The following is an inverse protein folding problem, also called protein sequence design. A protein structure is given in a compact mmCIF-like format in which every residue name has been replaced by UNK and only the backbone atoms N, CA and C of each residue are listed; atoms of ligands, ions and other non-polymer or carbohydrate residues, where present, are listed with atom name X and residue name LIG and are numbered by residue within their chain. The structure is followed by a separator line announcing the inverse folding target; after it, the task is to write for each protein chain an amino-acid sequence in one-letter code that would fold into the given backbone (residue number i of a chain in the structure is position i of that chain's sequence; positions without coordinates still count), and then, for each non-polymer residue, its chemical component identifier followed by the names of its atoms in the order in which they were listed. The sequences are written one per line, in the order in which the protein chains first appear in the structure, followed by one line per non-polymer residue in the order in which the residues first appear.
data_IF_522564550742
#
_entry.id   IF_522564550742
#
_cell.length_a   1.000
_cell.length_b   1.000
_cell.length_c   1.000
_cell.angle_alpha   90.00
_cell.angle_beta   90.00
_cell.angle_gamma   90.00
#
_symmetry.space_group_name_H-M   'P 1'
#
loop_
_entity.id
_entity.type
_entity.pdbx_description
1 polymer ?
#
# COMPACT_ATOMS: atom_id res chain seq x y z
N UNK A 1 2.53 -14.60 11.31
CA UNK A 1 3.36 -13.97 10.68
C UNK A 1 4.33 -14.44 11.75
N UNK A 2 5.79 -15.30 11.57
CA UNK A 2 6.60 -15.32 12.11
C UNK A 2 7.85 -14.60 11.99
N UNK A 3 8.04 -13.49 13.11
CA UNK A 3 8.77 -12.57 13.35
C UNK A 3 10.42 -13.26 12.96
N UNK A 4 10.68 -14.32 13.05
CA UNK A 4 12.21 -14.15 13.04
C UNK A 4 12.13 -14.97 11.48
N UNK A 5 11.37 -15.53 11.18
CA UNK A 5 11.19 -15.57 9.19
C UNK A 5 10.97 -13.97 8.12
N UNK A 6 10.56 -12.89 9.34
CA UNK A 6 10.39 -11.52 8.92
C UNK A 6 11.92 -10.92 8.81
N UNK A 7 12.60 -11.25 10.17
CA UNK A 7 14.16 -11.08 10.02
C UNK A 7 14.90 -11.12 8.82
N UNK A 8 14.74 -12.49 8.69
CA UNK A 8 15.42 -13.07 7.61
C UNK A 8 15.24 -13.34 6.44
N UNK A 9 14.03 -12.66 5.93
CA UNK A 9 13.36 -11.82 4.43
C UNK A 9 12.46 -12.80 4.18
N UNK A 10 11.95 -13.65 4.77
CA UNK A 10 11.09 -14.94 4.06
C UNK A 10 9.65 -14.72 4.45
N UNK A 11 9.07 -13.61 4.91
CA UNK A 11 7.74 -13.46 5.22
C UNK A 11 7.06 -12.83 4.28
N UNK A 12 6.21 -13.18 3.90
CA UNK A 12 5.12 -12.94 2.71
C UNK A 12 3.84 -12.60 3.00
N UNK A 13 3.44 -12.82 4.68
CA UNK A 13 2.02 -12.18 5.07
C UNK A 13 2.40 -10.75 6.49
N UNK A 14 3.86 -10.37 6.42
CA UNK A 14 4.33 -9.61 7.50
C UNK A 14 2.82 -8.29 7.62
N UNK A 15 2.07 -8.14 6.47
CA UNK A 15 0.83 -7.53 5.99
C UNK A 15 -0.25 -7.49 7.23
N UNK A 16 -0.21 -8.88 7.93
CA UNK A 16 -1.12 -9.51 8.75
C UNK A 16 -0.81 -9.17 10.04
N UNK A 17 0.46 -8.74 10.42
CA UNK A 17 0.83 -8.29 11.62
C UNK A 17 1.00 -7.19 11.56
N UNK A 18 1.99 -5.81 10.97
CA UNK A 18 2.56 -4.57 10.88
C UNK A 18 0.90 -4.07 10.08
N UNK A 19 0.98 -2.86 10.78
CA UNK A 19 -0.46 -1.90 10.05
C UNK A 19 -1.50 -1.69 11.39
N UNK A 20 -2.15 -1.15 11.13
CA UNK A 20 -3.67 -0.73 11.98
C UNK A 20 -4.45 -1.78 11.43
N UNK A 21 -4.77 -2.71 12.43
CA UNK A 21 -5.64 -3.96 12.27
C UNK A 21 -7.08 -3.67 13.24
N UNK A 22 -8.27 -3.46 12.77
CA UNK A 22 -9.51 -3.40 13.58
C UNK A 22 -9.48 -5.36 14.26
N UNK A 23 -10.06 -5.29 15.33
CA UNK A 23 -9.82 -6.29 16.37
C UNK A 23 -11.35 -5.87 17.11
N UNK A 24 -11.69 -7.11 18.09
CA UNK A 24 -13.16 -7.11 18.67
C UNK A 24 -12.22 -6.31 20.29
N UNK A 25 -10.90 -6.19 20.47
CA UNK A 25 -10.74 -5.31 21.75
C UNK A 25 -10.14 -3.40 21.17
N UNK A 26 -10.56 -3.09 19.77
CA UNK A 26 -9.99 -2.05 19.05
C UNK A 26 -9.14 -2.27 18.10
N UNK A 27 -8.50 -1.19 17.83
CA UNK A 27 -6.91 -0.90 16.97
C UNK A 27 -5.67 -1.46 17.32
N UNK A 28 -5.28 -2.50 16.79
CA UNK A 28 -3.96 -2.82 17.11
C UNK A 28 -2.79 -1.79 16.15
N UNK A 29 -2.06 -1.26 16.63
CA UNK A 29 -0.70 -0.43 15.41
C UNK A 29 0.07 -1.10 16.07
N UNK A 30 0.61 -1.44 14.93
CA UNK A 30 2.56 -1.81 14.92
C UNK A 30 3.17 -1.34 13.55
N UNK A 31 4.48 -1.26 14.50
CA UNK A 31 5.37 -0.71 13.06
C UNK A 31 6.83 -1.09 13.39
N UNK A 32 7.51 -1.28 12.80
CA UNK A 32 8.68 -1.32 12.49
C UNK A 32 9.86 -0.14 13.00
N UNK A 33 10.41 0.10 13.86
CA UNK A 33 11.46 1.80 13.68
C UNK A 33 12.87 0.75 14.69
N UNK A 34 13.89 0.41 14.56
CA UNK A 34 14.71 -0.52 15.47
C UNK A 34 15.87 0.67 15.93
N UNK A 35 15.55 1.58 15.25
CA UNK A 35 16.59 2.96 15.60
C UNK A 35 15.93 4.28 16.10
N UNK A 36 14.69 3.96 15.94
CA UNK A 36 14.14 4.65 17.13
C UNK A 36 14.33 4.93 18.73
N UNK A 37 14.00 6.19 18.95
CA UNK A 37 14.57 6.46 20.32
C UNK A 37 13.17 6.13 21.34
N UNK A 38 11.79 6.83 20.27
CA UNK A 38 10.56 6.58 20.79
C UNK A 38 9.41 6.35 20.02
N UNK A 39 9.01 5.62 19.75
CA UNK A 39 7.51 5.81 18.34
C UNK A 39 6.41 6.23 19.73
N UNK A 40 5.71 7.49 18.85
CA UNK A 40 4.34 7.25 19.56
C UNK A 40 3.17 7.36 18.15
N UNK A 41 1.77 7.05 18.60
CA UNK A 41 0.65 7.04 17.61
C UNK A 41 -0.15 8.53 17.79
N UNK A 42 0.08 9.34 17.27
CA UNK A 42 -1.52 9.97 16.63
C UNK A 42 -2.19 10.01 16.14
N UNK A 43 -3.30 10.21 16.32
CA UNK A 43 -4.62 10.01 15.78
C UNK A 43 -5.70 10.95 15.78
N UNK A 44 -6.94 10.79 15.27
CA UNK A 44 -7.91 11.82 14.73
C UNK A 44 -8.42 11.35 16.06
N UNK A 45 -9.38 10.60 16.74
CA UNK A 45 -9.98 10.00 17.65
C UNK A 45 -9.32 10.62 19.15
N UNK A 46 -8.04 10.98 18.89
CA UNK A 46 -7.03 11.43 20.03
C UNK A 46 -6.37 12.73 20.09
N UNK A 47 -7.31 13.40 19.49
CA UNK A 47 -6.66 14.73 19.00
C UNK A 47 -5.46 14.99 18.40
N UNK A 48 -4.87 14.53 18.04
CA UNK A 48 -3.69 14.31 17.99
C UNK A 48 -2.48 14.50 18.86
N UNK A 49 -3.41 13.87 19.55
CA UNK A 49 -2.17 14.26 21.00
C UNK A 49 -0.95 12.15 21.39
N UNK A 50 0.19 12.45 21.07
CA UNK A 50 1.12 11.79 21.14
C UNK A 50 0.62 10.44 22.36
N UNK A 51 0.33 9.19 22.20
CA UNK A 51 0.26 7.98 23.06
C UNK A 51 1.91 7.15 22.53
N UNK A 52 2.32 7.07 23.64
CA UNK A 52 4.16 6.09 23.57
C UNK A 52 3.07 4.70 23.12
N UNK A 53 3.76 4.23 22.16
CA UNK A 53 4.06 2.56 21.75
C UNK A 53 4.63 1.92 22.34
N UNK A 54 4.31 0.65 23.08
CA UNK A 54 5.42 0.13 23.49
C UNK A 54 6.67 -1.12 22.57
N UNK A 55 7.97 -0.70 23.21
CA UNK A 55 8.62 -1.31 21.87
C UNK A 55 8.39 -3.17 22.77
N UNK A 56 8.00 -4.53 21.64
CA UNK A 56 7.44 -5.33 22.16
C UNK A 56 8.70 -6.54 21.68
N UNK A 57 9.17 -6.11 20.58
CA UNK A 57 10.83 -7.27 20.02
C UNK A 57 11.94 -5.94 20.27
N UNK A 58 13.06 -6.88 20.57
CA UNK A 58 14.38 -6.51 20.32
C UNK A 58 14.58 -5.51 18.73
N UNK A 59 14.21 -6.40 17.86
CA UNK A 59 14.66 -5.83 16.52
C UNK A 59 13.65 -4.80 16.46
N UNK A 60 13.20 -3.62 17.55
CA UNK A 60 12.10 -2.56 16.97
C UNK A 60 11.09 -2.90 16.88
N UNK A 61 10.31 -3.86 16.87
CA UNK A 61 8.95 -3.76 16.54
C UNK A 61 7.81 -2.76 17.68
N UNK A 62 7.33 -2.04 17.57
CA UNK A 62 6.60 -1.09 18.40
C UNK A 62 5.32 -1.25 18.15
N UNK A 63 4.18 -1.51 19.55
CA UNK A 63 2.65 -2.01 19.40
C UNK A 63 2.02 -0.71 20.11
N UNK A 64 0.68 -1.21 19.70
CA UNK A 64 -0.44 -0.02 21.18
C UNK A 64 -1.63 -0.81 19.83
N UNK A 65 -2.69 -0.72 21.39
CA UNK A 65 -3.65 -0.70 21.00
C UNK A 65 -4.93 0.04 21.79
N UNK A 66 -5.76 0.47 20.85
CA UNK A 66 -6.36 1.60 21.30
C UNK A 66 -7.50 1.28 21.13
N UNK A 67 -8.37 0.79 22.25
CA UNK A 67 -9.94 0.57 21.78
C UNK A 67 -11.04 1.39 21.68
N UNK A 68 -10.72 2.75 21.76
CA UNK A 68 -11.81 3.49 21.29
C UNK A 68 -11.64 3.88 19.22
N UNK A 69 -10.45 3.62 18.06
CA UNK A 69 -10.19 3.48 17.46
C UNK A 69 -11.01 3.07 16.48
N UNK A 70 -11.48 3.51 15.83
CA UNK A 70 -12.68 2.69 14.44
C UNK A 70 -11.58 2.79 13.15
N UNK A 71 -12.42 2.18 12.28
CA UNK A 71 -12.23 2.43 10.64
C UNK A 71 -12.72 3.63 10.34
N UNK A 72 -11.98 4.10 9.27
CA UNK A 72 -11.93 5.08 9.13
C UNK A 72 -11.44 6.49 9.51
N UNK A 73 -10.88 6.21 10.81
CA UNK A 73 -10.21 7.57 11.06
C UNK A 73 -8.61 7.70 10.59
N UNK A 74 -8.19 8.66 10.76
CA UNK A 74 -6.47 8.90 10.40
C UNK A 74 -5.84 9.01 11.57
N UNK A 75 -4.69 8.74 11.06
CA UNK A 75 -3.26 8.02 11.94
C UNK A 75 -1.85 8.48 11.60
N UNK A 76 -0.88 8.81 12.26
CA UNK A 76 0.56 8.60 11.84
C UNK A 76 1.23 8.12 13.08
N UNK A 77 2.49 8.12 12.95
CA UNK A 77 3.79 7.56 13.50
C UNK A 77 4.43 8.72 13.66
N UNK A 78 4.74 9.03 15.32
CA UNK A 78 5.56 10.28 15.45
C UNK A 78 6.60 9.61 16.15
N UNK A 79 8.02 9.53 15.48
CA UNK A 79 8.92 8.99 15.88
C UNK A 79 10.32 10.04 15.84
N UNK A 80 10.72 9.31 17.44
CA UNK A 80 12.09 10.12 17.63
C UNK A 80 12.89 9.71 17.55
N UNK A 81 13.79 10.17 16.83
CA UNK A 81 15.64 9.29 16.13
C UNK A 81 16.36 9.10 17.46
N UNK A 82 16.86 8.38 17.40
CA UNK A 82 18.26 7.64 18.68
C UNK A 82 19.43 9.16 18.25
N UNK A 83 19.54 9.76 17.39
CA UNK A 83 20.16 10.95 17.45
C UNK A 83 19.43 12.16 17.36
N UNK A 84 20.43 12.69 18.75
CA UNK A 84 19.20 13.78 19.29
C UNK A 84 18.95 15.50 18.60
N UNK A 85 19.85 15.40 17.78
CA UNK A 85 19.97 16.51 16.70
C UNK A 85 19.28 15.83 15.28
N UNK A 86 18.86 15.12 15.60
CA UNK A 86 17.72 14.35 14.48
C UNK A 86 16.16 15.14 14.44
N UNK A 87 15.68 15.60 13.20
CA UNK A 87 14.13 15.86 13.59
C UNK A 87 13.10 14.78 14.21
N UNK A 88 12.06 14.92 14.73
CA UNK A 88 11.02 14.30 14.82
C UNK A 88 10.12 14.43 13.93
N UNK A 89 9.64 13.56 13.51
CA UNK A 89 8.58 13.16 11.87
C UNK A 89 7.44 12.67 11.94
N UNK A 90 6.52 13.21 11.85
CA UNK A 90 5.18 12.16 12.27
C UNK A 90 5.13 11.65 10.20
N UNK A 91 5.17 10.40 10.61
CA UNK A 91 5.11 9.89 9.43
C UNK A 91 3.69 8.82 8.87
N UNK A 92 3.65 8.84 7.87
CA UNK A 92 2.69 7.50 6.91
C UNK A 92 2.68 6.39 8.08
N UNK A 93 2.02 4.87 8.02
CA UNK A 93 2.45 4.05 8.19
C UNK A 93 2.87 3.14 6.64
N UNK A 94 4.11 2.50 6.72
CA UNK A 94 4.42 1.84 6.14
C UNK A 94 3.51 0.68 5.41
N UNK A 95 3.16 0.44 6.30
CA UNK A 95 1.88 -1.09 6.16
C UNK A 95 0.68 -0.37 6.59
N UNK A 96 0.41 1.14 5.78
CA UNK A 96 -1.16 1.70 6.01
C UNK A 96 -2.17 1.13 5.23
N UNK A 97 -2.99 0.28 5.09
CA UNK A 97 -4.41 0.29 3.92
C UNK A 97 -5.07 1.49 3.69
N UNK A 98 -4.70 2.44 3.88
CA UNK A 98 -5.10 4.05 3.53
C UNK A 98 -4.71 4.72 3.26
N UNK A 99 -4.90 5.88 2.67
CA UNK A 99 -3.84 7.37 3.02
C UNK A 99 -5.18 8.29 2.53
N UNK A 100 -4.68 9.81 3.19
CA UNK A 100 -5.32 10.70 2.78
C UNK A 100 -5.27 11.09 1.44
N UNK A 101 -5.83 11.55 0.57
CA UNK A 101 -5.57 12.31 -0.44
C UNK A 101 -4.58 13.50 -0.80
N UNK A 102 -3.78 13.74 -1.52
CA UNK A 102 -2.25 14.72 -1.41
C UNK A 102 -3.31 15.91 -1.63
N UNK A 103 -2.50 17.23 -0.61
CA UNK A 103 -1.43 17.03 -0.08
C UNK A 103 -1.03 16.74 1.52
N UNK A 104 -2.42 15.87 1.71
CA UNK A 104 -2.28 15.44 3.14
C UNK A 104 -1.61 14.08 3.05
N UNK A 105 -1.38 13.88 4.21
CA UNK A 105 -0.26 12.60 4.14
C UNK A 105 -0.75 10.93 5.58
N UNK A 106 -1.90 11.56 6.13
CA UNK A 106 -2.06 10.82 7.00
C UNK A 106 -2.50 9.11 6.70
N UNK A 107 -2.69 8.75 7.44
CA UNK A 107 -2.96 7.04 7.21
C UNK A 107 -4.15 7.26 7.99
N UNK A 108 -5.14 5.69 6.99
CA UNK A 108 -6.69 5.70 7.61
C UNK A 108 -6.30 4.54 7.70
N UNK A 109 -7.10 3.92 9.07
CA UNK A 109 -7.59 2.55 9.66
C UNK A 109 -8.55 1.78 8.62
N UNK A 110 -8.34 0.91 7.99
CA UNK A 110 -9.15 0.21 7.10
C UNK A 110 -9.40 -1.38 7.74
N UNK A 111 -11.00 -2.05 7.44
CA UNK A 111 -11.19 -2.91 7.92
C UNK A 111 -11.62 -3.39 6.33
N UNK A 112 -10.14 -4.26 5.99
CA UNK A 112 -10.62 -4.81 4.16
C UNK A 112 -11.22 -6.07 4.45
N UNK A 113 -11.61 -7.14 5.87
CA UNK A 113 -12.03 -7.91 5.84
C UNK A 113 -13.61 -7.67 5.55
N UNK A 114 -14.24 -6.93 5.54
CA UNK A 114 -15.77 -6.62 5.32
C UNK A 114 -16.05 -6.50 3.83
N UNK A 115 -15.14 -6.55 2.84
CA UNK A 115 -15.65 -6.73 1.27
C UNK A 115 -15.63 -8.41 1.00
N UNK A 116 -16.68 -8.99 0.40
CA UNK A 116 -17.33 -9.97 -0.12
C UNK A 116 -17.08 -10.04 -1.48
N UNK A 117 -16.11 -11.16 -2.24
CA UNK A 117 -15.81 -11.34 -3.66
C UNK A 117 -16.87 -11.93 -3.81
N UNK A 118 -17.42 -11.60 -5.36
CA UNK A 118 -17.92 -12.32 -6.28
C UNK A 118 -17.90 -13.67 -7.02
N UNK A 119 -16.04 -13.18 -7.02
CA UNK A 119 -15.37 -13.94 -8.57
C UNK A 119 -15.28 -15.56 -8.31
N UNK A 120 -15.60 -16.02 -7.34
CA UNK A 120 -15.09 -18.08 -6.92
C UNK A 120 -14.79 -18.65 -7.91
N UNK A 121 -15.86 -18.21 -9.62
CA UNK A 121 -15.90 -18.75 -10.71
C UNK A 121 -14.40 -18.20 -11.19
N UNK A 122 -14.04 -17.31 -10.99
CA UNK A 122 -13.25 -17.09 -11.84
C UNK A 122 -11.36 -17.43 -11.07
N UNK A 123 -11.28 -17.18 -9.83
CA UNK A 123 -10.00 -17.36 -9.04
C UNK A 123 -10.00 -19.43 -9.48
N UNK A 124 -11.14 -19.99 -9.43
CA UNK A 124 -11.21 -21.49 -9.56
C UNK A 124 -10.34 -21.89 -11.02
N UNK A 125 -10.93 -21.32 -12.19
CA UNK A 125 -10.43 -21.52 -13.44
C UNK A 125 -9.31 -20.74 -14.12
N UNK A 126 -8.91 -19.71 -13.25
CA UNK A 126 -7.54 -18.42 -13.86
C UNK A 126 -6.70 -19.66 -14.38
N UNK A 127 -6.05 -20.59 -13.59
CA UNK A 127 -5.19 -21.52 -13.87
C UNK A 127 -5.66 -22.00 -15.57
N UNK A 128 -6.31 -22.25 -15.92
CA UNK A 128 -6.48 -22.31 -16.86
C UNK A 128 -6.65 -21.67 -18.27
N UNK A 129 -6.11 -19.83 -17.60
CA UNK A 129 -6.36 -18.94 -19.30
C UNK A 129 -4.62 -18.95 -19.03
N UNK A 130 -3.96 -19.58 -18.47
CA UNK A 130 -2.51 -19.84 -18.72
C UNK A 130 -2.25 -20.60 -20.38
N UNK A 131 -3.01 -21.47 -20.79
CA UNK A 131 -2.77 -21.99 -22.20
C UNK A 131 -3.81 -20.99 -23.22
N UNK A 132 -4.40 -20.10 -22.85
CA UNK A 132 -5.15 -19.46 -23.99
C UNK A 132 -3.77 -18.10 -24.56
N UNK A 133 -4.12 -17.55 -25.59
CA UNK A 133 -3.74 -16.34 -25.59
C UNK A 133 -3.90 -14.84 -24.96
N UNK A 134 -3.19 -14.51 -24.67
CA UNK A 134 -2.96 -13.53 -23.66
C UNK A 134 -2.98 -12.13 -24.34
N UNK A 135 -3.88 -11.25 -24.17
CA UNK A 135 -4.28 -9.87 -25.38
C UNK A 135 -4.68 -8.89 -23.65
N UNK A 136 -3.53 -8.12 -23.35
CA UNK A 136 -2.83 -7.23 -22.30
C UNK A 136 -3.30 -5.77 -22.55
N UNK A 137 -4.64 -4.92 -21.78
CA UNK A 137 -4.43 -3.82 -21.98
C UNK A 137 -4.30 -3.01 -20.87
N UNK A 138 -3.47 -2.18 -21.15
CA UNK A 138 -2.42 -1.47 -20.17
C UNK A 138 -3.40 0.09 -20.32
N UNK A 139 -3.53 0.15 -18.88
CA UNK A 139 -4.61 1.62 -18.45
C UNK A 139 -4.04 2.39 -17.45
N UNK A 140 -3.80 3.56 -17.66
CA UNK A 140 -3.78 4.32 -16.36
C UNK A 140 -4.66 4.89 -16.19
N UNK A 141 -5.50 4.91 -14.70
CA UNK A 141 -7.02 5.45 -14.48
C UNK A 141 -7.47 6.75 -14.60
N UNK A 142 -6.42 7.32 -13.99
CA UNK A 142 -6.52 9.12 -13.90
C UNK A 142 -6.71 9.90 -15.33
N UNK A 143 -6.54 9.06 -16.72
CA UNK A 143 -6.19 9.62 -17.78
C UNK A 143 -6.93 8.93 -19.05
N UNK A 144 -7.38 8.18 -18.50
CA UNK A 144 -8.02 7.07 -19.35
C UNK A 144 -9.13 7.81 -20.30
N UNK A 145 -10.11 8.31 -19.23
CA UNK A 145 -11.39 9.22 -19.19
C UNK A 145 -11.26 9.90 -18.07
N UNK A 146 -11.99 11.47 -18.71
CA UNK A 146 -12.19 12.48 -17.99
C UNK A 146 -13.29 12.72 -17.25
N UNK A 147 -13.88 12.48 -16.41
CA UNK A 147 -15.11 12.96 -15.26
C UNK A 147 -15.43 14.43 -15.46
N UNK A 148 -16.04 14.73 -15.89
CA UNK A 148 -16.53 15.99 -16.36
C UNK A 148 -17.70 16.68 -15.13
N UNK A 149 -17.56 15.64 -14.43
CA UNK A 149 -18.80 16.14 -12.76
C UNK A 149 -17.66 15.99 -11.53
N UNK A 150 -16.31 15.76 -11.74
CA UNK A 150 -15.45 15.81 -10.93
C UNK A 150 -14.15 16.60 -11.04
N UNK A 151 -13.95 17.50 -9.93
CA UNK A 151 -12.54 19.11 -10.39
C UNK A 151 -11.49 18.74 -10.47
N UNK A 152 -11.19 17.00 -10.38
CA UNK A 152 -9.76 16.31 -10.79
C UNK A 152 -10.02 15.80 -12.15
N UNK A 153 -10.77 15.80 -13.02
CA UNK A 153 -11.20 14.70 -13.94
C UNK A 153 -11.13 13.41 -13.84
N UNK A 154 -11.80 12.63 -12.14
CA UNK A 154 -11.30 11.81 -11.72
C UNK A 154 -12.85 10.77 -12.22
N UNK A 155 -12.66 9.40 -12.54
CA UNK A 155 -13.79 8.49 -12.03
C UNK A 155 -13.09 7.66 -10.35
N UNK A 156 -14.12 7.46 -10.02
CA UNK A 156 -13.91 6.37 -9.08
C UNK A 156 -13.81 4.85 -9.35
N UNK A 157 -13.05 4.25 -9.05
CA UNK A 157 -13.15 2.47 -9.10
C UNK A 157 -14.56 1.78 -9.14
N UNK A 158 -15.80 2.37 -8.79
CA UNK A 158 -16.79 1.29 -8.65
C UNK A 158 -17.54 2.51 -10.00
N UNK A 159 -16.92 4.04 -10.18
CA UNK A 159 -17.55 4.08 -11.77
C UNK A 159 -16.95 3.86 -12.90
N UNK A 160 -15.89 4.15 -12.77
CA UNK A 160 -14.54 3.72 -14.12
C UNK A 160 -14.98 1.96 -14.51
N UNK A 161 -15.55 0.92 -13.58
CA UNK A 161 -15.23 -0.14 -13.89
C UNK A 161 -15.93 -0.96 -14.98
N UNK A 162 -17.52 -0.77 -14.90
CA UNK A 162 -18.21 -0.84 -15.95
C UNK A 162 -17.50 -0.09 -17.17
N UNK A 163 -17.66 0.70 -17.43
CA UNK A 163 -17.05 1.51 -18.58
C UNK A 163 -15.32 0.50 -19.01
N UNK A 164 -14.45 0.39 -18.26
CA UNK A 164 -13.56 0.15 -18.56
C UNK A 164 -13.54 -1.57 -19.18
N UNK A 165 -14.68 -2.14 -18.19
CA UNK A 165 -15.02 -3.73 -18.49
C UNK A 165 -15.82 -3.81 -20.13
N UNK A 166 -16.78 -3.29 -20.44
CA UNK A 166 -17.55 -2.98 -21.83
C UNK A 166 -16.38 -2.54 -22.65
N UNK A 167 -15.45 -1.88 -22.50
CA UNK A 167 -14.50 -1.03 -23.67
C UNK A 167 -13.49 -2.69 -23.90
N UNK A 168 -12.80 -2.83 -23.05
CA UNK A 168 -11.86 -3.84 -23.15
C UNK A 168 -12.65 -5.59 -24.03
N UNK A 169 -13.96 -5.57 -23.44
CA UNK A 169 -14.62 -6.75 -24.11
C UNK A 169 -14.72 -6.38 -25.65
N UNK A 170 -14.92 -5.18 -25.82
CA UNK A 170 -15.70 -4.44 -27.14
C UNK A 170 -14.12 -4.66 -27.79
N UNK A 171 -12.99 -4.22 -27.99
CA UNK A 171 -12.02 -4.23 -28.42
C UNK A 171 -10.86 -5.57 -28.25
N UNK A 172 -11.41 -7.08 -27.49
CA UNK A 172 -10.77 -8.25 -27.95
C UNK A 172 -9.89 -8.32 -26.72
N UNK A 173 -9.47 -8.00 -25.33
CA UNK A 173 -8.71 -7.99 -24.88
C UNK A 173 -9.69 -9.03 -23.80
N UNK A 174 -8.62 -9.26 -23.13
CA UNK A 174 -8.87 -10.62 -22.07
C UNK A 174 -8.16 -10.55 -20.39
N UNK A 175 -7.16 -9.25 -20.71
CA UNK A 175 -6.43 -8.84 -19.45
C UNK A 175 -6.57 -7.05 -19.28
N UNK A 176 -6.38 -7.03 -18.02
CA UNK A 176 -6.20 -5.25 -17.95
C UNK A 176 -5.15 -5.76 -16.95
N UNK A 177 -3.98 -4.63 -17.84
CA UNK A 177 -2.67 -4.07 -17.03
C UNK A 177 -2.95 -2.50 -16.33
N UNK A 178 -3.42 -2.15 -14.92
CA UNK A 178 -3.47 -1.64 -14.19
C UNK A 178 -1.97 -0.38 -13.93
N UNK A 179 -1.63 0.78 -14.39
CA UNK A 179 -0.22 1.21 -13.95
C UNK A 179 -0.21 1.58 -13.02
N UNK A 180 0.88 1.47 -11.66
CA UNK A 180 0.42 1.69 -10.10
C UNK A 180 -0.48 2.33 -9.86
N UNK A 181 -1.28 1.36 -8.85
CA UNK A 181 -1.98 1.77 -7.65
C UNK A 181 -2.26 2.40 -6.19
N UNK A 182 -0.96 2.30 -6.54
CA UNK A 182 -0.27 2.53 -4.48
C UNK A 182 -0.40 3.48 -4.35
N UNK A 183 -0.39 4.36 -3.30
CA UNK A 183 -0.44 5.87 -2.92
C UNK A 183 0.70 6.49 -3.50
N UNK A 184 0.57 7.43 -3.92
CA UNK A 184 1.44 8.68 -4.43
C UNK A 184 1.71 10.53 -3.97
N UNK A 185 2.68 10.82 -4.20
CA UNK A 185 2.05 12.47 -3.90
C UNK A 185 2.01 13.10 -5.46
N UNK A 186 2.70 13.25 -6.55
CA UNK A 186 2.92 13.56 -7.40
C UNK A 186 1.76 12.56 -8.69
N UNK A 187 0.65 13.41 -9.15
CA UNK A 187 0.48 12.52 -10.23
C UNK A 187 0.99 12.66 -11.34
N UNK A 188 2.03 12.94 -11.80
CA UNK A 188 3.04 13.26 -12.88
C UNK A 188 3.96 11.99 -12.70
N UNK A 189 3.88 11.53 -11.58
CA UNK A 189 5.09 9.93 -11.51
C UNK A 189 4.07 9.13 -12.21
N UNK A 190 2.42 8.88 -12.34
CA UNK A 190 1.89 8.18 -12.84
C UNK A 190 2.07 6.67 -12.00
N UNK A 191 2.04 7.25 -10.22
CA UNK A 191 2.42 5.55 -9.23
C UNK A 191 3.68 5.05 -9.32
N UNK A 192 4.48 5.83 -9.99
CA UNK A 192 5.70 4.91 -10.22
C UNK A 192 6.82 5.23 -9.17
N UNK A 193 5.86 6.54 -8.22
CA UNK A 193 6.98 6.86 -7.11
C UNK A 193 6.29 7.09 -6.04
N UNK A 194 6.25 5.69 -4.61
CA UNK A 194 4.83 4.91 -4.09
C UNK A 194 5.63 6.22 -2.49
N UNK A 195 4.34 6.48 -1.68
CA UNK A 195 4.56 6.51 -0.41
C UNK A 195 3.84 5.59 0.39
N UNK A 196 2.88 5.28 -0.21
CA UNK A 196 2.00 4.02 0.30
C UNK A 196 1.19 2.82 -0.58
N UNK A 197 3.04 1.62 -0.18
CA UNK A 197 2.89 0.23 -0.92
C UNK A 197 1.51 -0.46 -0.52
N UNK A 198 0.85 -0.25 0.69
CA UNK A 198 0.04 -1.39 0.72
C UNK A 198 -1.52 -0.41 0.79
N UNK A 199 -1.40 0.84 0.80
CA UNK A 199 -2.45 1.79 0.26
C UNK A 199 -3.23 1.64 -1.40
N UNK A 200 -3.74 1.65 -1.50
CA UNK A 200 -5.02 2.14 -2.88
C UNK A 200 -4.82 3.73 -2.87
N UNK A 201 -4.59 4.10 -3.64
CA UNK A 201 -4.58 5.62 -4.02
C UNK A 201 -5.57 5.74 -3.84
N UNK A 202 -5.99 7.05 -3.02
CA UNK A 202 -7.21 7.65 -2.93
C UNK A 202 -7.98 8.26 -3.79
N UNK A 203 -6.87 8.86 -4.82
CA UNK A 203 -7.53 9.71 -6.21
C UNK A 203 -9.04 8.80 -6.50
N UNK A 204 -8.84 7.76 -6.82
CA UNK A 204 -9.99 7.14 -7.16
C UNK A 204 -11.52 6.40 -6.34
N UNK A 205 -10.81 6.34 -4.95
CA UNK A 205 -12.12 6.42 -3.44
C UNK A 205 -10.95 5.33 -3.23
N UNK A 206 -12.04 4.23 -2.45
CA UNK A 206 -11.70 3.24 -1.57
C UNK A 206 -10.93 2.22 -1.92
N UNK A 207 -10.31 1.62 -0.79
CA UNK A 207 -9.42 -0.04 -1.04
C UNK A 207 -11.14 -0.95 -1.56
N UNK A 208 -12.09 -1.15 -0.66
CA UNK A 208 -13.29 -1.82 -0.87
C UNK A 208 -14.10 -1.20 -2.41
N UNK A 209 -14.16 -0.16 -3.15
CA UNK A 209 -14.22 0.28 -4.75
C UNK A 209 -12.78 -0.78 -5.45
N UNK A 210 -11.89 -0.16 -5.21
CA UNK A 210 -10.95 -1.12 -5.57
C UNK A 210 -11.49 -2.74 -5.67
N UNK A 211 -11.47 -3.11 -4.59
CA UNK A 211 -11.71 -4.83 -4.49
C UNK A 211 -13.33 -4.98 -5.86
N UNK A 212 -14.21 -4.05 -5.76
CA UNK A 212 -15.37 -4.44 -6.44
C UNK A 212 -15.29 -4.23 -8.11
N UNK A 213 -13.96 -3.51 -8.47
CA UNK A 213 -13.60 -3.32 -9.55
C UNK A 213 -12.42 -4.05 -10.14
N UNK A 214 -11.94 -4.95 -9.02
CA UNK A 214 -11.41 -6.39 -9.19
C UNK A 214 -12.92 -7.49 -10.04
N UNK A 215 -13.57 -7.49 -8.80
CA UNK A 215 -14.24 -8.54 -8.69
C UNK A 215 -15.31 -8.47 -10.20
N UNK A 216 -15.28 -7.21 -10.76
CA UNK A 216 -16.26 -6.85 -11.35
C UNK A 216 -15.73 -7.00 -13.04
N UNK A 217 -14.64 -6.62 -13.04
CA UNK A 217 -13.26 -7.78 -14.23
C UNK A 217 -13.71 -9.25 -13.97
N UNK A 218 -13.71 -9.99 -12.78
CA UNK A 218 -13.31 -10.88 -12.82
C UNK A 218 -14.93 -11.68 -13.11
N UNK A 219 -15.89 -11.10 -12.88
CA UNK A 219 -17.49 -11.69 -13.12
C UNK A 219 -17.75 -11.49 -14.91
N UNK A 220 -16.44 -10.23 -15.08
CA UNK A 220 -16.64 -10.49 -16.67
C UNK A 220 -15.97 -10.71 -17.81
N UNK A 221 -15.22 -11.95 -16.88
CA UNK A 221 -13.61 -13.08 -17.65
C UNK A 221 -12.90 -12.53 -18.03
N UNK A 222 -12.14 -11.59 -17.64
CA UNK A 222 -11.12 -10.35 -17.52
C UNK A 222 -10.33 -10.53 -16.42
N UNK A 223 -8.90 -10.68 -16.72
CA UNK A 223 -8.31 -10.90 -15.79
C UNK A 223 -7.76 -9.38 -15.52
N UNK A 224 -7.11 -9.12 -14.52
CA UNK A 224 -6.26 -8.05 -14.10
C UNK A 224 -4.53 -8.29 -13.57
N UNK A 225 -4.05 -7.43 -13.59
CA UNK A 225 -2.64 -7.41 -13.38
C UNK A 225 -2.53 -5.83 -12.93
N UNK A 226 -1.17 -6.16 -12.00
CA UNK A 226 -0.55 -4.85 -11.19
C UNK A 226 0.63 -4.16 -11.69
N UNK A 227 0.59 -3.34 -11.77
CA UNK A 227 1.97 -2.76 -12.35
C UNK A 227 2.91 -2.17 -10.86
N UNK A 228 3.74 -2.56 -10.27
CA UNK A 228 4.49 -3.39 -9.06
C UNK A 228 5.49 -2.71 -9.18
N UNK A 229 5.71 -1.74 -8.41
CA UNK A 229 7.38 -0.93 -8.87
C UNK A 229 8.30 -1.43 -7.39
N UNK A 230 9.02 -2.55 -7.23
CA UNK A 230 9.57 -2.51 -6.02
C UNK A 230 10.85 -2.40 -5.39
N UNK A 231 11.31 -1.73 -6.47
CA UNK A 231 12.66 -1.00 -6.64
C UNK A 231 12.73 0.27 -6.04
N UNK A 232 12.16 1.14 -6.00
CA UNK A 232 12.38 2.22 -5.30
C UNK A 232 10.83 2.73 -4.66
N UNK A 233 11.01 4.08 -4.16
CA UNK A 233 9.89 4.77 -2.86
C UNK A 233 10.75 6.08 -3.28
N UNK A 234 9.51 6.92 -3.22
CA UNK A 234 9.72 8.43 -2.85
C UNK A 234 10.32 9.36 -2.09
N UNK A 235 11.14 10.11 -1.97
CA UNK A 235 11.76 10.65 -1.33
C UNK A 235 11.17 11.77 -0.21
N UNK A 236 9.89 11.58 0.08
CA UNK A 236 9.15 12.63 0.77
C UNK A 236 9.21 11.93 2.41
N UNK A 237 9.72 12.56 2.90
CA UNK A 237 10.53 12.66 4.67
C UNK A 237 9.22 12.37 5.02
N UNK A 238 7.70 11.94 5.01
CA UNK A 238 6.60 11.08 5.84
C UNK A 238 6.07 10.10 5.62
N UNK A 239 6.84 9.59 4.60
CA UNK A 239 6.95 8.13 4.37
C UNK A 239 7.63 7.03 4.69
N UNK A 240 8.95 6.49 3.65
CA UNK A 240 9.95 5.58 3.87
C UNK A 240 11.17 6.18 4.18
N UNK A 241 11.42 7.29 3.55
CA UNK A 241 12.73 7.78 4.18
C UNK A 241 12.99 8.08 5.03
N UNK A 242 14.19 7.81 5.71
CA UNK A 242 15.05 7.50 7.01
C UNK A 242 13.57 7.72 8.26
N UNK A 243 12.72 6.52 7.77
CA UNK A 243 11.64 6.08 8.69
C UNK A 243 12.07 6.50 9.99
N UNK A 244 12.89 5.72 10.66
CA UNK A 244 13.24 5.42 11.78
C UNK A 244 14.65 6.47 12.19
N UNK A 245 15.09 7.84 11.67
CA UNK A 245 15.66 8.57 11.89
C UNK A 245 16.98 8.05 10.86
N UNK A 246 17.17 6.61 10.97
CA UNK A 246 17.77 6.24 9.96
C UNK A 246 17.92 5.53 8.70
N UNK A 247 18.40 4.94 7.79
CA UNK A 247 18.27 4.71 6.21
C UNK A 247 17.95 3.29 6.47
N UNK A 248 16.30 2.53 6.87
CA UNK A 248 15.81 1.77 7.30
C UNK A 248 15.71 0.65 6.24
N UNK A 249 15.02 1.67 5.37
CA UNK A 249 14.51 1.01 3.95
C UNK A 249 15.10 0.76 2.34
N UNK A 250 16.08 2.22 2.42
CA UNK A 250 17.07 2.49 1.57
C UNK A 250 18.68 2.14 1.67
N UNK A 251 19.41 2.33 1.02
CA UNK A 251 20.80 2.23 0.86
C UNK A 251 21.42 3.67 1.45
N UNK A 252 22.53 3.13 2.43
CA UNK A 252 22.72 4.19 3.44
C UNK A 252 24.21 5.00 2.36
N UNK A 253 24.88 4.67 1.35
CA UNK A 253 25.52 5.62 0.62
C UNK A 253 25.01 6.04 -0.24
N UNK A 254 24.68 7.56 -0.62
CA UNK A 254 24.59 8.66 -1.63
C UNK A 254 24.22 7.85 -2.99
N UNK A 255 25.33 7.25 -3.66
CA UNK A 255 25.92 6.87 -4.92
C UNK A 255 24.55 5.51 -5.05
N UNK A 256 24.67 4.69 -4.37
CA UNK A 256 23.32 4.01 -4.29
C UNK A 256 22.05 3.92 -3.98
N UNK A 257 21.94 5.24 -2.83
CA UNK A 257 20.10 5.33 -2.75
C UNK A 257 19.67 6.08 -3.86
N UNK A 258 19.93 7.12 -4.72
CA UNK A 258 19.02 7.34 -5.44
C UNK A 258 19.17 7.10 -6.94
N UNK A 259 17.75 6.84 -7.95
CA UNK A 259 17.63 6.04 -8.64
C UNK A 259 18.17 7.61 -9.90
N UNK A 260 17.87 7.17 -11.18
CA UNK A 260 18.07 8.47 -12.17
C UNK A 260 16.58 9.09 -11.96
N UNK A 261 15.61 8.75 -11.48
CA UNK A 261 14.76 9.81 -11.13
C UNK A 261 14.17 10.19 -10.14
N UNK A 262 15.13 10.59 -9.32
CA UNK A 262 15.55 11.13 -7.82
C UNK A 262 14.58 10.40 -6.59
N UNK A 263 14.06 9.00 -7.01
CA UNK A 263 13.58 8.41 -5.74
C UNK A 263 14.89 7.11 -5.13
N UNK A 264 14.54 7.26 -3.71
CA UNK A 264 15.12 6.36 -3.06
C UNK A 264 15.36 4.85 -3.40
N UNK A 265 16.11 4.06 -3.59
CA UNK A 265 15.94 2.76 -3.47
C UNK A 265 16.46 1.71 -2.72
N UNK A 266 15.23 0.75 -2.40
CA UNK A 266 15.01 -0.18 -1.24
C UNK A 266 16.40 -1.14 -1.54
N UNK A 267 16.99 -0.99 -0.36
CA UNK A 267 18.27 -1.83 0.35
C UNK A 267 17.73 -3.49 0.59
N UNK A 268 17.68 -3.74 -1.50
CA UNK A 268 17.07 -5.41 -1.25
C UNK A 268 18.23 -6.47 -0.32
N UNK A 269 19.02 -6.41 0.04
CA UNK A 269 19.91 -7.07 0.85
C UNK A 269 19.68 -7.57 2.68
N UNK A 270 18.66 -6.12 2.90
CA UNK A 270 18.23 -6.43 3.98
C UNK A 270 16.32 -7.25 4.24
N UNK A 271 16.76 -7.97 5.44
CA UNK A 271 15.49 -8.97 5.94
C UNK A 271 14.38 -8.55 5.86
N UNK A 272 14.08 -7.24 6.58
CA UNK A 272 13.09 -6.53 6.58
C UNK A 272 12.30 -6.19 5.77
N UNK A 273 13.11 -5.45 4.86
CA UNK A 273 12.89 -4.68 3.53
C UNK A 273 12.33 -5.82 2.41
N UNK A 274 13.26 -7.25 2.20
CA UNK A 274 12.42 -8.41 1.61
C UNK A 274 10.99 -8.93 1.83
N UNK A 275 10.76 -9.11 3.53
CA UNK A 275 9.87 -9.15 3.37
C UNK A 275 8.69 -8.02 3.42
N UNK A 276 8.72 -6.79 3.65
CA UNK A 276 8.12 -6.05 3.17
C UNK A 276 7.73 -5.92 1.81
N UNK A 277 8.61 -6.20 1.08
CA UNK A 277 8.21 -6.20 -0.48
C UNK A 277 7.67 -7.63 -1.09
N UNK A 278 7.98 -8.80 -0.34
CA UNK A 278 7.06 -9.70 -0.63
C UNK A 278 5.73 -10.05 0.17
N UNK A 279 5.85 -9.18 1.21
CA UNK A 279 4.51 -9.31 1.65
C UNK A 279 3.60 -8.72 0.65
N UNK A 280 3.93 -6.98 0.59
CA UNK A 280 3.45 -6.63 -0.32
C UNK A 280 2.73 -6.77 -1.81
N UNK A 281 3.77 -7.82 -2.07
CA UNK A 281 3.56 -8.66 -3.36
C UNK A 281 2.10 -9.71 -2.90
N UNK A 282 2.05 -10.04 -2.11
CA UNK A 282 1.02 -11.42 -2.04
C UNK A 282 -0.23 -10.33 -1.40
N UNK A 283 -0.13 -9.34 -0.63
CA UNK A 283 -1.31 -8.77 -0.33
C UNK A 283 -2.00 -7.66 -1.86
N UNK A 284 -1.49 -7.71 -2.75
CA UNK A 284 -1.80 -7.16 -3.90
C UNK A 284 -2.64 -8.69 -4.42
N UNK A 285 -2.22 -9.46 -4.21
CA UNK A 285 -2.50 -10.75 -5.47
C UNK A 285 -3.33 -11.83 -4.66
N UNK A 286 -3.63 -11.50 -2.69
CA UNK A 286 -4.13 -12.54 -1.86
C UNK A 286 -5.87 -11.44 -1.25
N UNK A 287 -5.38 -10.19 -1.12
CA UNK A 287 -6.00 -9.25 -0.57
C UNK A 287 -7.03 -8.69 -1.82
N UNK A 288 -6.37 -7.90 -2.65
CA UNK A 288 -7.30 -7.43 -3.95
C UNK A 288 -7.48 -8.88 -5.06
N UNK A 289 -7.37 -9.34 -5.03
CA UNK A 289 -7.43 -10.86 -6.08
C UNK A 289 -6.26 -10.43 -7.17
N UNK A 290 -5.81 -9.50 -7.40
CA UNK A 290 -4.79 -9.67 -8.55
C UNK A 290 -4.35 -10.74 -9.18
N UNK A 291 -4.45 -11.12 -10.34
CA UNK A 291 -3.94 -12.28 -11.35
C UNK A 291 -2.73 -12.60 -11.61
N UNK A 292 -1.79 -11.35 -11.29
CA UNK A 292 -0.29 -11.14 -11.80
C UNK A 292 0.24 -9.82 -10.96
N UNK A 293 1.39 -9.44 -11.29
CA UNK A 293 2.15 -8.25 -11.15
C UNK A 293 3.27 -8.74 -12.43
N UNK A 294 3.39 -6.96 -13.03
CA UNK A 294 3.90 -6.87 -14.15
C UNK A 294 5.61 -6.10 -13.14
N UNK A 295 6.35 -6.36 -13.49
CA UNK A 295 7.65 -5.74 -12.20
C UNK A 295 8.51 -4.79 -13.18
#
# INVERSE_FOLDING_TARGET
MDIHQFFLGNAFDAHTYFGAHVTEQGVVFRTLAPNAAAVNLIWEGGDWEPIPMQRIHDGGVYELTVPEAVAGQMYKYRITPQNPDGDIIDHCDPYGFGMELRPNNASIIRDLSSYTFHDKKWLTHRGNHRKKPVNIYEVHLGSWRTNPNDPNGWYTYEEIAPKLVDYVKKAGYNYIEFMPLSEHPADCSWGYQNTGFFSPTSRYGTAHQLMQLVDTCHQAGIGVILDFVPVHFAVDGYALNHYDGTTLYEYPEKEDNYSEWGSCNFIHARGEVCSFLQSCANYWLSVFHFDGLRM
#
